data_IF_222434192146
#
_entry.id   IF_222434192146
#
_cell.length_a   1.000
_cell.length_b   1.000
_cell.length_c   1.000
_cell.angle_alpha   90.00
_cell.angle_beta   90.00
_cell.angle_gamma   90.00
#
_symmetry.space_group_name_H-M   'P 1'
#
loop_
_entity.id
_entity.type
_entity.pdbx_description
1 polymer ?
#
# COMPACT_ATOMS: atom_id res chain seq x y z
N UNK A 1 -27.26 38.73 31.79
CA UNK A 1 -26.89 38.71 30.57
C UNK A 1 -26.06 37.00 30.90
N UNK A 2 -25.67 36.13 31.82
CA UNK A 2 -25.19 35.34 32.17
C UNK A 2 -26.35 34.22 31.59
N UNK A 3 -27.60 34.31 32.21
CA UNK A 3 -29.17 33.43 31.97
C UNK A 3 -28.79 33.14 31.01
N UNK A 4 -29.00 33.92 29.75
CA UNK A 4 -28.85 33.39 28.36
C UNK A 4 -27.33 32.85 28.17
N UNK A 5 -26.08 33.16 28.85
CA UNK A 5 -25.19 32.76 27.95
C UNK A 5 -25.09 31.49 28.21
N UNK A 6 -25.68 30.58 29.62
CA UNK A 6 -25.88 29.58 29.98
C UNK A 6 -26.65 28.71 28.71
N UNK A 7 -27.69 29.06 28.80
CA UNK A 7 -28.96 28.72 27.54
C UNK A 7 -28.16 27.98 26.03
N UNK A 8 -27.70 29.58 26.09
CA UNK A 8 -26.42 29.43 24.69
C UNK A 8 -25.65 28.37 24.51
N UNK A 9 -24.65 28.28 25.60
CA UNK A 9 -23.86 27.31 26.12
C UNK A 9 -24.45 25.92 25.76
N UNK A 10 -25.59 25.56 27.18
CA UNK A 10 -26.01 24.53 26.83
C UNK A 10 -26.30 23.96 25.67
N UNK A 11 -27.76 24.59 24.59
CA UNK A 11 -28.19 24.25 23.72
C UNK A 11 -26.95 23.91 22.71
N UNK A 12 -25.42 24.71 22.27
CA UNK A 12 -24.66 24.28 22.22
C UNK A 12 -23.72 22.81 22.52
N UNK A 13 -23.66 22.62 23.17
CA UNK A 13 -22.94 21.15 24.13
C UNK A 13 -23.89 20.14 23.55
N UNK A 14 -25.42 20.63 23.49
CA UNK A 14 -26.50 19.60 23.21
C UNK A 14 -26.57 19.32 21.82
N UNK A 15 -26.42 19.83 21.57
CA UNK A 15 -26.37 20.16 19.72
C UNK A 15 -24.52 19.00 18.67
N UNK A 16 -23.39 19.61 19.73
CA UNK A 16 -22.89 19.00 19.68
C UNK A 16 -22.55 17.47 20.13
N UNK A 17 -23.16 17.24 21.51
CA UNK A 17 -23.32 15.62 21.60
C UNK A 17 -24.14 14.71 20.42
N UNK A 18 -25.24 15.34 20.42
CA UNK A 18 -26.41 14.70 19.57
C UNK A 18 -25.09 14.76 18.40
N UNK A 19 -24.71 15.80 17.30
CA UNK A 19 -23.91 15.56 16.40
C UNK A 19 -23.03 14.63 16.07
N UNK A 20 -21.75 14.24 17.11
CA UNK A 20 -21.08 13.61 17.89
C UNK A 20 -21.61 11.49 17.71
N UNK A 21 -23.35 11.56 18.52
CA UNK A 21 -23.94 10.45 18.17
C UNK A 21 -24.55 10.10 17.29
N UNK A 22 -24.97 11.01 16.33
CA UNK A 22 -25.29 10.55 15.05
C UNK A 22 -23.70 10.65 14.16
N UNK A 23 -23.12 10.93 13.99
CA UNK A 23 -22.00 10.58 13.20
C UNK A 23 -21.26 9.07 13.82
N UNK A 24 -21.03 8.86 14.77
CA UNK A 24 -20.72 7.46 15.80
C UNK A 24 -21.57 6.48 15.03
N UNK A 25 -22.99 6.46 15.07
CA UNK A 25 -24.15 5.70 14.76
C UNK A 25 -24.11 5.76 13.06
N UNK A 26 -23.74 6.49 12.26
CA UNK A 26 -23.31 6.10 11.07
C UNK A 26 -22.05 5.89 10.23
N UNK A 27 -21.22 5.85 11.43
CA UNK A 27 -20.10 5.39 10.98
C UNK A 27 -19.75 4.03 11.20
N UNK A 28 -20.13 3.09 9.79
CA UNK A 28 -20.16 2.04 9.49
C UNK A 28 -18.46 1.67 9.70
N UNK A 29 -17.81 0.72 11.11
CA UNK A 29 -16.36 -0.18 10.69
C UNK A 29 -16.36 -0.59 9.58
N UNK A 30 -15.44 -0.65 8.72
CA UNK A 30 -15.14 -1.30 7.71
C UNK A 30 -15.75 -3.03 7.58
N UNK A 31 -17.20 -3.49 7.13
CA UNK A 31 -17.41 -4.96 6.95
C UNK A 31 -16.40 -4.85 5.73
N UNK A 32 -15.01 -5.07 5.65
CA UNK A 32 -14.54 -5.34 4.45
C UNK A 32 -13.32 -5.77 4.67
N UNK A 33 -12.64 -5.91 5.93
CA UNK A 33 -11.04 -6.08 6.13
C UNK A 33 -11.00 -7.54 7.31
N UNK A 34 -11.69 -8.40 6.42
CA UNK A 34 -11.32 -10.08 6.94
C UNK A 34 -10.45 -10.29 5.98
N UNK A 35 -9.06 -9.64 5.88
CA UNK A 35 -7.76 -9.71 5.78
C UNK A 35 -6.43 -9.19 6.48
N UNK A 36 -6.87 -9.41 8.21
CA UNK A 36 -5.83 -9.70 8.66
C UNK A 36 -5.60 -11.36 8.70
N UNK A 37 -5.44 -12.10 7.84
CA UNK A 37 -5.24 -13.62 7.97
C UNK A 37 -4.65 -13.85 9.12
N UNK A 38 -5.15 -14.64 9.29
CA UNK A 38 -4.63 -16.10 10.40
C UNK A 38 -3.58 -16.59 10.71
N UNK A 39 -2.29 -16.27 11.69
CA UNK A 39 -1.00 -16.67 11.76
C UNK A 39 -1.10 -17.96 11.08
N UNK A 40 -0.62 -17.98 10.08
CA UNK A 40 -0.21 -19.02 9.03
C UNK A 40 -1.56 -19.33 7.99
N UNK A 41 -2.05 -18.22 7.12
CA UNK A 41 -2.48 -17.83 5.93
C UNK A 41 -1.75 -18.19 4.72
N UNK A 42 -2.17 -18.48 3.79
CA UNK A 42 -1.60 -19.15 2.51
C UNK A 42 -0.20 -18.28 1.97
N UNK A 43 -0.15 -16.90 1.97
CA UNK A 43 0.98 -16.07 1.97
C UNK A 43 1.92 -16.52 3.14
N UNK A 44 1.85 -17.17 3.91
CA UNK A 44 3.29 -17.69 4.30
C UNK A 44 3.89 -18.72 3.99
N UNK A 45 2.90 -19.10 2.67
CA UNK A 45 4.15 -20.33 2.07
C UNK A 45 4.77 -19.26 0.52
N UNK A 46 4.65 -17.92 0.68
CA UNK A 46 5.04 -17.24 -0.85
C UNK A 46 6.39 -16.27 -0.05
N UNK A 47 6.71 -16.44 1.38
CA UNK A 47 8.19 -16.05 1.53
C UNK A 47 8.65 -17.22 2.79
N UNK A 48 9.43 -18.03 1.88
CA UNK A 48 10.87 -18.58 2.46
C UNK A 48 11.88 -17.28 3.19
N UNK A 49 11.18 -17.91 4.62
CA UNK A 49 11.92 -17.24 5.29
C UNK A 49 12.95 -18.56 5.79
N UNK A 50 14.06 -18.35 5.26
CA UNK A 50 15.22 -19.75 5.84
C UNK A 50 15.63 -19.49 7.10
N UNK A 51 15.53 -18.70 7.95
CA UNK A 51 16.07 -18.28 9.45
C UNK A 51 14.27 -18.80 10.12
N UNK A 52 13.27 -19.01 9.87
CA UNK A 52 12.48 -18.79 10.61
C UNK A 52 12.79 -20.30 11.31
N UNK A 53 12.51 -20.52 13.13
CA UNK A 53 12.16 -20.84 13.80
C UNK A 53 11.21 -21.93 13.72
N UNK A 54 11.91 -23.32 13.97
CA UNK A 54 10.14 -24.40 13.43
C UNK A 54 10.02 -24.31 14.58
N UNK A 55 8.72 -23.95 14.93
CA UNK A 55 7.69 -24.37 16.34
C UNK A 55 6.78 -25.59 15.86
N UNK A 56 7.23 -26.57 16.49
CA UNK A 56 6.59 -27.80 16.27
C UNK A 56 5.16 -28.28 16.73
N UNK A 57 4.28 -28.37 15.59
CA UNK A 57 2.82 -28.88 15.92
C UNK A 57 2.37 -29.33 14.76
N UNK A 58 2.22 -31.25 15.31
CA UNK A 58 1.77 -31.79 14.24
C UNK A 58 0.47 -31.29 13.31
N UNK A 59 0.23 -32.32 12.23
CA UNK A 59 0.14 -33.50 11.77
C UNK A 59 0.82 -33.93 10.45
N UNK A 60 1.92 -34.81 10.86
CA UNK A 60 2.31 -35.78 9.68
C UNK A 60 0.92 -36.80 9.17
N UNK A 61 1.03 -36.47 7.77
CA UNK A 61 -0.08 -37.65 7.17
C UNK A 61 1.04 -37.77 5.64
N UNK A 62 1.26 -39.32 5.13
CA UNK A 62 2.38 -39.75 4.75
C UNK A 62 1.76 -40.00 3.12
N UNK A 63 3.54 -39.85 3.02
CA UNK A 63 3.44 -40.12 1.35
C UNK A 63 3.03 -41.83 0.60
N UNK A 64 3.15 -41.81 -0.47
CA UNK A 64 2.89 -42.78 -1.39
C UNK A 64 2.50 -42.57 -2.66
N UNK A 65 3.10 -42.32 -3.94
CA UNK A 65 4.61 -42.54 -4.35
C UNK A 65 4.76 -42.64 -6.05
N UNK A 66 5.52 -41.95 -6.45
CA UNK A 66 6.41 -41.55 -7.70
C UNK A 66 5.33 -42.19 -9.15
N UNK A 67 5.51 -41.27 -9.77
CA UNK A 67 6.30 -42.30 -11.25
C UNK A 67 6.91 -41.02 -12.21
N UNK A 68 8.15 -41.48 -12.71
CA UNK A 68 8.91 -40.86 -14.05
C UNK A 68 9.39 -39.71 -14.35
N UNK A 69 10.51 -39.17 -13.20
CA UNK A 69 11.46 -39.19 -14.42
C UNK A 69 11.42 -38.72 -15.82
N UNK A 70 11.91 -37.09 -16.08
CA UNK A 70 12.53 -36.89 -17.19
C UNK A 70 14.12 -35.61 -16.97
N UNK A 71 15.20 -36.09 -17.75
CA UNK A 71 16.30 -35.47 -17.37
C UNK A 71 16.65 -34.35 -18.31
N UNK A 72 17.08 -33.49 -17.57
CA UNK A 72 18.46 -32.60 -18.76
C UNK A 72 19.17 -31.97 -18.03
N UNK A 73 20.56 -32.09 -17.74
CA UNK A 73 20.86 -30.69 -18.01
C UNK A 73 21.15 -29.48 -16.96
N UNK A 74 22.66 -29.22 -15.88
CA UNK A 74 23.54 -28.45 -15.85
C UNK A 74 23.26 -27.15 -16.54
N UNK A 75 22.82 -26.19 -15.85
CA UNK A 75 23.97 -24.80 -15.75
C UNK A 75 23.43 -23.97 -14.47
N UNK A 76 23.97 -23.95 -13.64
CA UNK A 76 24.07 -22.38 -12.82
C UNK A 76 24.12 -21.08 -13.93
N UNK A 77 23.13 -20.59 -14.07
CA UNK A 77 23.36 -18.62 -13.99
C UNK A 77 23.28 -17.86 -13.57
N UNK A 78 23.77 -17.58 -12.77
CA UNK A 78 24.33 -16.58 -11.85
C UNK A 78 25.35 -15.24 -12.85
N UNK A 79 25.06 -15.12 -14.03
CA UNK A 79 25.57 -14.58 -15.25
C UNK A 79 24.80 -13.96 -15.80
N UNK A 80 24.34 -12.49 -15.32
CA UNK A 80 23.52 -11.51 -15.70
C UNK A 80 23.62 -10.13 -14.88
N UNK A 81 24.99 -9.94 -14.45
CA UNK A 81 24.72 -8.42 -14.09
C UNK A 81 25.02 -7.64 -15.18
N UNK A 82 23.68 -7.37 -16.31
CA UNK A 82 23.99 -6.73 -17.88
C UNK A 82 23.14 -7.15 -18.48
N UNK A 83 21.93 -6.36 -18.96
CA UNK A 83 20.95 -6.16 -19.83
C UNK A 83 19.96 -5.67 -19.12
N UNK A 84 19.28 -4.42 -19.88
CA UNK A 84 18.37 -4.04 -20.33
C UNK A 84 17.34 -4.30 -19.21
N UNK A 85 16.81 -3.25 -18.41
CA UNK A 85 16.00 -2.92 -17.68
C UNK A 85 14.25 -2.95 -18.95
N UNK A 86 13.99 -4.09 -18.94
CA UNK A 86 12.63 -4.03 -19.41
C UNK A 86 11.57 -3.26 -18.97
N UNK A 87 12.16 -1.86 -19.56
CA UNK A 87 10.69 -0.89 -19.43
C UNK A 87 9.65 -1.38 -20.25
N UNK A 88 8.47 -2.10 -19.37
CA UNK A 88 7.40 -2.38 -19.16
C UNK A 88 6.72 -0.99 -19.18
N UNK A 89 7.24 -0.31 -19.83
CA UNK A 89 6.29 1.19 -19.54
C UNK A 89 4.64 0.65 -19.86
N UNK A 90 4.28 0.02 -18.88
CA UNK A 90 2.64 -0.16 -18.61
C UNK A 90 2.19 1.75 -18.54
N UNK A 91 1.27 2.00 -19.86
CA UNK A 91 0.68 2.91 -19.91
C UNK A 91 0.02 3.76 -18.93
N UNK A 92 -0.40 3.15 -17.91
CA UNK A 92 -0.61 4.15 -16.23
C UNK A 92 0.28 4.56 -15.29
N UNK A 93 0.37 5.39 -14.68
CA UNK A 93 1.41 5.53 -14.12
C UNK A 93 0.89 4.51 -12.53
N UNK A 94 2.39 4.05 -11.67
CA UNK A 94 2.32 3.72 -10.85
C UNK A 94 1.47 3.68 -9.77
N UNK A 95 1.50 4.79 -9.38
CA UNK A 95 1.18 5.33 -8.20
C UNK A 95 -0.22 6.00 -8.76
N UNK A 96 -1.43 6.13 -7.16
CA UNK A 96 -3.13 6.54 -7.93
C UNK A 96 -3.08 7.50 -6.99
N UNK A 97 -2.29 7.97 -5.96
CA UNK A 97 -1.94 9.10 -4.82
C UNK A 97 -0.93 9.68 -5.29
N UNK A 98 -0.88 10.83 -5.10
CA UNK A 98 0.40 12.13 -4.89
C UNK A 98 0.92 12.01 -3.82
N UNK A 99 1.86 11.52 -3.85
CA UNK A 99 3.10 11.95 -2.46
C UNK A 99 2.86 13.30 -1.75
N UNK A 100 3.23 13.99 -2.88
CA UNK A 100 3.03 15.18 -2.14
C UNK A 100 2.16 16.26 -1.93
N UNK A 101 1.11 15.85 -2.14
CA UNK A 101 -0.32 16.67 -2.11
C UNK A 101 -1.34 16.24 -1.45
N UNK A 102 -0.93 14.32 -1.34
CA UNK A 102 -2.11 13.90 -1.52
C UNK A 102 -3.36 13.19 -1.96
N UNK A 103 -3.72 14.23 -3.08
CA UNK A 103 -4.54 14.37 -4.30
C UNK A 103 -4.63 13.11 -5.07
N UNK A 104 -5.41 12.45 -5.76
CA UNK A 104 -5.74 11.62 -6.67
C UNK A 104 -4.65 12.23 -7.49
N UNK A 105 -3.81 11.24 -8.64
CA UNK A 105 -3.11 11.36 -9.01
C UNK A 105 -4.77 11.81 -10.67
N UNK A 106 -4.00 12.66 -11.49
CA UNK A 106 -4.97 13.31 -12.68
C UNK A 106 -4.10 12.68 -14.05
N UNK A 107 -5.16 12.52 -14.86
CA UNK A 107 -3.98 11.60 -16.05
C UNK A 107 -4.25 12.83 -17.00
N UNK A 108 -4.70 13.82 -16.64
CA UNK A 108 -4.54 14.93 -17.84
C UNK A 108 -3.38 16.13 -17.53
N UNK A 109 -2.83 15.67 -16.41
CA UNK A 109 -1.19 15.92 -15.71
C UNK A 109 -0.10 14.96 -16.51
N UNK A 110 1.21 15.64 -16.66
CA UNK A 110 2.09 14.92 -17.15
C UNK A 110 2.90 13.92 -16.21
N UNK A 111 2.99 12.87 -16.33
CA UNK A 111 3.72 11.91 -16.03
C UNK A 111 5.31 11.97 -15.71
N UNK A 112 5.51 11.17 -14.64
CA UNK A 112 7.41 11.55 -15.31
C UNK A 112 7.94 10.01 -14.69
N UNK A 113 9.35 9.60 -15.72
CA UNK A 113 9.86 8.56 -15.17
C UNK A 113 10.42 8.28 -14.01
N UNK A 114 10.58 7.41 -12.99
CA UNK A 114 11.40 7.26 -11.52
C UNK A 114 12.11 5.95 -11.15
N UNK A 115 13.18 5.56 -11.57
CA UNK A 115 13.34 3.94 -11.61
C UNK A 115 12.75 3.15 -12.91
N UNK A 116 12.60 3.43 -13.95
CA UNK A 116 12.03 3.03 -14.68
C UNK A 116 10.64 2.87 -14.92
N UNK A 117 9.88 3.66 -13.51
CA UNK A 117 8.00 3.28 -13.39
C UNK A 117 7.73 4.89 -13.75
N UNK A 118 6.62 4.72 -14.48
CA UNK A 118 5.83 5.61 -14.59
C UNK A 118 4.80 7.04 -13.65
N UNK A 119 5.75 7.93 -13.00
CA UNK A 119 4.72 8.02 -11.76
C UNK A 119 3.65 9.93 -11.92
N UNK A 120 2.58 9.64 -11.42
CA UNK A 120 1.35 10.69 -12.06
C UNK A 120 1.19 11.70 -10.98
N UNK A 121 1.00 13.26 -10.70
CA UNK A 121 0.81 13.88 -9.99
C UNK A 121 -0.80 14.36 -9.99
N UNK A 122 -1.46 14.14 -9.00
CA UNK A 122 -2.20 15.13 -8.48
C UNK A 122 -2.55 16.59 -8.85
N UNK A 123 -1.28 17.65 -8.55
CA UNK A 123 -1.62 19.13 -9.23
C UNK A 123 -0.48 19.28 -10.16
N UNK A 124 -0.43 20.20 -10.85
CA UNK A 124 0.64 21.16 -11.55
C UNK A 124 2.11 21.73 -10.48
N UNK A 125 2.03 21.76 -9.48
CA UNK A 125 2.79 22.59 -8.46
C UNK A 125 3.58 20.94 -8.03
N UNK A 126 3.18 19.94 -8.24
CA UNK A 126 4.03 18.83 -7.54
C UNK A 126 5.14 18.18 -8.71
N UNK A 127 4.92 18.18 -9.81
CA UNK A 127 6.15 18.01 -10.55
C UNK A 127 7.29 18.45 -10.48
N UNK A 128 7.28 20.16 -10.29
CA UNK A 128 8.69 20.75 -9.86
C UNK A 128 8.97 20.36 -8.49
N UNK A 129 8.32 20.31 -7.74
CA UNK A 129 8.89 19.26 -6.06
C UNK A 129 9.57 18.49 -6.41
N UNK A 130 8.69 17.56 -7.17
CA UNK A 130 9.69 16.27 -7.37
C UNK A 130 10.83 16.12 -7.72
N UNK A 131 11.04 17.26 -9.24
CA UNK A 131 12.52 17.43 -9.77
C UNK A 131 13.35 17.78 -8.62
N UNK A 132 12.68 18.69 -7.60
CA UNK A 132 14.03 19.53 -6.77
C UNK A 132 14.29 18.52 -6.02
N UNK A 133 13.63 16.97 -5.52
CA UNK A 133 14.40 16.05 -4.70
C UNK A 133 13.83 14.94 -4.73
N UNK A 134 13.81 14.01 -5.89
CA UNK A 134 13.17 12.75 -6.31
C UNK A 134 13.54 12.06 -5.53
N UNK A 135 15.01 11.80 -4.60
CA UNK A 135 14.73 10.94 -3.46
C UNK A 135 14.33 10.73 -2.23
N UNK A 136 13.56 12.19 -2.31
CA UNK A 136 12.89 12.12 -1.06
C UNK A 136 11.60 11.77 -1.11
N UNK A 137 10.99 12.23 -2.25
CA UNK A 137 9.85 11.66 -2.90
C UNK A 137 9.49 10.61 -3.43
N UNK A 138 10.71 10.41 -4.29
CA UNK A 138 10.09 8.66 -5.34
C UNK A 138 10.01 7.61 -4.51
N UNK A 139 10.26 7.11 -3.75
CA UNK A 139 9.77 6.17 -2.58
C UNK A 139 8.59 5.84 -2.26
N UNK A 140 8.23 7.26 -1.82
CA UNK A 140 6.53 7.34 -1.44
C UNK A 140 5.57 6.99 -2.80
N UNK A 141 6.19 7.69 -4.02
CA UNK A 141 5.35 7.33 -5.36
C UNK A 141 5.38 5.94 -5.46
N UNK A 142 6.67 5.16 -5.21
CA UNK A 142 6.76 3.63 -5.52
C UNK A 142 5.43 2.68 -4.86
N UNK A 143 5.27 3.51 -3.63
CA UNK A 143 4.83 2.97 -2.59
C UNK A 143 3.28 2.80 -2.37
N UNK A 144 2.59 4.12 -3.22
CA UNK A 144 1.68 5.08 -3.20
C UNK A 144 1.07 5.53 -1.97
N UNK A 145 2.26 5.95 -1.01
CA UNK A 145 1.75 6.87 -0.04
C UNK A 145 1.86 8.14 -0.19
N UNK A 146 1.71 8.94 1.22
CA UNK A 146 1.67 10.72 1.25
C UNK A 146 3.07 10.93 2.10
N UNK A 147 3.54 11.32 1.61
CA UNK A 147 4.59 11.89 2.84
C UNK A 147 4.25 12.88 3.85
N UNK A 148 4.45 12.13 5.11
CA UNK A 148 4.41 12.97 6.52
C UNK A 148 5.91 13.87 6.48
N UNK A 149 5.46 15.19 6.88
CA UNK A 149 5.68 16.39 7.19
C UNK A 149 6.33 15.86 9.01
#
# INVERSE_FOLDING_TARGET
MTRNIFIFLGTFVAGALIALVARAAMFAPHKGHEGHPAPGGDYAAMVSNPLAPANTGAKQAENTGAVAAAKATASDPHAGHGAAATTTATDKPVNTVCAICGMDVDPKLPTLEYQGKRIGFGCKMCPPKFKAEPDRYGPFYLRNEVIKK
#
